data_IF_170073937173
#
_entry.id   IF_170073937173
#
_cell.length_a   1.000
_cell.length_b   1.000
_cell.length_c   1.000
_cell.angle_alpha   90.00
_cell.angle_beta   90.00
_cell.angle_gamma   90.00
#
_symmetry.space_group_name_H-M   'P 1'
#
loop_
_entity.id
_entity.type
_entity.pdbx_description
1 polymer ?
#
# COMPACT_ATOMS: atom_id res chain seq x y z
N UNK A 1 -5.92 -2.62 11.76
CA UNK A 1 -6.39 -2.22 10.07
C UNK A 1 -7.83 -3.16 9.94
N UNK A 2 -9.07 -2.53 9.20
CA UNK A 2 -9.97 -2.95 8.40
C UNK A 2 -9.81 -3.18 7.04
N UNK A 3 -10.04 -4.84 7.02
CA UNK A 3 -9.34 -5.45 5.71
C UNK A 3 -10.84 -6.44 5.34
N UNK A 4 -11.40 -6.45 4.31
CA UNK A 4 -12.63 -7.46 4.03
C UNK A 4 -13.42 -7.78 4.99
N UNK A 5 -14.37 -8.60 4.92
CA UNK A 5 -15.36 -8.91 5.59
C UNK A 5 -15.23 -10.15 6.35
N UNK A 6 -15.31 -10.52 7.75
CA UNK A 6 -15.43 -11.95 8.56
C UNK A 6 -16.15 -12.85 7.88
N UNK A 7 -17.15 -13.01 7.02
CA UNK A 7 -17.22 -13.90 6.02
C UNK A 7 -17.69 -13.40 4.99
N UNK A 8 -18.01 -14.19 4.10
CA UNK A 8 -18.59 -13.75 2.55
C UNK A 8 -20.07 -13.18 2.99
N UNK A 9 -20.53 -12.00 2.04
CA UNK A 9 -21.73 -11.37 2.70
C UNK A 9 -21.77 -10.71 1.29
N UNK A 10 -23.28 -11.08 1.23
CA UNK A 10 -24.09 -10.33 0.04
C UNK A 10 -24.06 -9.11 -0.19
N UNK A 11 -24.24 -8.39 -1.58
CA UNK A 11 -24.30 -6.84 -1.77
C UNK A 11 -25.88 -6.19 -1.02
N UNK A 12 -26.95 -6.97 -0.98
CA UNK A 12 -27.58 -6.41 -0.31
C UNK A 12 -27.74 -6.35 1.11
N UNK A 13 -27.47 -7.36 1.69
CA UNK A 13 -26.81 -7.41 3.09
C UNK A 13 -25.62 -6.10 3.59
N UNK A 14 -24.60 -6.26 2.96
CA UNK A 14 -23.69 -4.92 2.83
C UNK A 14 -24.33 -3.67 2.76
N UNK A 15 -25.39 -3.48 1.64
CA UNK A 15 -26.19 -2.06 1.47
C UNK A 15 -26.70 -2.17 2.66
N UNK A 16 -27.68 -2.38 3.76
CA UNK A 16 -28.13 -2.97 4.71
C UNK A 16 -27.59 -2.39 5.47
N UNK A 17 -26.38 -3.23 5.70
CA UNK A 17 -25.61 -2.68 6.78
C UNK A 17 -24.62 -1.26 6.92
N UNK A 18 -24.65 -1.19 5.46
CA UNK A 18 -23.97 0.31 5.32
C UNK A 18 -24.97 1.53 5.68
N UNK A 19 -25.90 1.22 5.92
CA UNK A 19 -27.14 1.96 6.07
C UNK A 19 -27.69 2.56 7.76
N UNK A 20 -27.44 1.26 8.03
CA UNK A 20 -27.56 1.33 9.72
C UNK A 20 -26.02 1.24 10.49
N UNK A 21 -25.08 0.84 10.08
CA UNK A 21 -23.59 0.85 10.62
C UNK A 21 -23.40 0.03 11.15
N UNK A 22 -24.39 -1.25 11.19
CA UNK A 22 -23.64 -2.21 11.12
C UNK A 22 -22.41 -2.80 10.60
N UNK A 23 -22.21 -2.38 9.02
CA UNK A 23 -20.79 -2.96 8.73
C UNK A 23 -19.80 -2.28 9.38
N UNK A 24 -19.65 -1.78 10.44
CA UNK A 24 -18.49 -1.91 11.21
C UNK A 24 -18.19 -3.21 12.02
N UNK A 25 -19.28 -4.14 12.06
CA UNK A 25 -19.24 -5.64 13.14
C UNK A 25 -19.32 -6.67 11.41
N UNK A 26 -19.20 -6.13 10.82
CA UNK A 26 -18.77 -7.08 9.22
C UNK A 26 -17.21 -7.16 9.01
N UNK A 27 -16.96 -5.90 9.32
CA UNK A 27 -15.37 -6.02 8.76
C UNK A 27 -14.57 -6.62 9.64
N UNK A 28 -13.64 -7.44 9.01
CA UNK A 28 -12.83 -7.74 9.60
C UNK A 28 -11.61 -7.01 9.96
N UNK A 29 -11.18 -6.87 11.61
CA UNK A 29 -10.61 -6.10 11.92
C UNK A 29 -9.29 -6.85 12.67
N UNK A 30 -7.99 -6.60 11.83
CA UNK A 30 -6.76 -6.96 12.16
C UNK A 30 -5.82 -6.10 12.95
N UNK A 31 -5.27 -6.71 13.81
CA UNK A 31 -3.75 -5.82 14.84
C UNK A 31 -2.93 -5.45 13.96
N UNK A 32 -2.34 -4.65 13.82
CA UNK A 32 -0.80 -4.10 13.16
C UNK A 32 0.05 -3.55 14.13
N UNK A 33 1.51 -4.04 13.78
CA UNK A 33 2.69 -3.30 14.41
C UNK A 33 3.54 -2.73 13.02
N UNK A 34 4.03 -1.70 13.34
CA UNK A 34 5.27 -1.09 12.36
C UNK A 34 5.79 -2.32 11.83
N UNK A 35 6.01 -2.21 10.26
CA UNK A 35 6.75 -2.90 9.44
C UNK A 35 6.22 -3.66 8.93
N UNK A 36 4.72 -4.01 9.16
CA UNK A 36 3.50 -4.88 8.97
C UNK A 36 3.43 -4.50 7.31
N UNK A 37 2.83 -5.15 6.48
CA UNK A 37 2.64 -4.96 4.70
C UNK A 37 1.50 -5.13 4.82
N UNK A 38 0.16 -4.92 3.87
CA UNK A 38 -1.23 -5.48 3.01
C UNK A 38 -0.98 -5.17 2.09
N UNK A 39 -1.05 -5.56 0.89
CA UNK A 39 -1.80 -5.65 -0.60
C UNK A 39 -3.26 -5.82 -0.71
N UNK A 40 -3.72 -4.10 -0.76
CA UNK A 40 -4.94 -3.92 -0.80
C UNK A 40 -5.53 -4.11 -2.35
N UNK A 41 -6.12 -4.83 -2.84
CA UNK A 41 -6.47 -4.96 -4.32
C UNK A 41 -7.94 -3.80 -4.40
N UNK A 42 -8.23 -3.60 -5.37
CA UNK A 42 -9.60 -3.05 -5.85
C UNK A 42 -10.52 -3.77 -5.48
N UNK A 43 -11.53 -3.36 -4.97
CA UNK A 43 -13.00 -3.99 -4.33
C UNK A 43 -13.00 -4.57 -3.32
N UNK A 44 -11.65 -4.50 -2.51
CA UNK A 44 -11.64 -5.08 -1.03
C UNK A 44 -12.02 -3.98 0.02
N UNK A 45 -13.14 -3.94 0.34
CA UNK A 45 -13.63 -3.59 1.51
C UNK A 45 -12.59 -3.01 2.71
N UNK A 46 -12.17 -2.16 2.94
CA UNK A 46 -11.01 -1.50 3.77
C UNK A 46 -11.71 -0.31 4.66
N UNK A 47 -10.44 -0.26 5.76
CA UNK A 47 -10.73 1.17 6.82
C UNK A 47 -9.48 1.26 7.53
N UNK A 48 -8.82 2.56 7.31
CA UNK A 48 -7.46 2.83 8.46
C UNK A 48 -8.32 3.19 9.94
N UNK A 49 -8.00 2.15 10.36
CA UNK A 49 -8.12 2.63 11.92
C UNK A 49 -7.63 3.69 12.39
N UNK A 50 -7.65 4.18 14.12
CA UNK A 50 -7.02 5.13 14.63
C UNK A 50 -5.44 4.77 15.12
N UNK A 51 -4.99 5.49 15.58
CA UNK A 51 -3.40 5.32 15.53
C UNK A 51 -2.44 4.70 15.05
N UNK A 52 -2.84 4.32 13.56
CA UNK A 52 -2.07 3.87 12.48
C UNK A 52 -1.06 5.08 11.68
N UNK A 53 0.04 5.31 11.86
CA UNK A 53 0.77 5.75 10.69
C UNK A 53 0.93 5.00 9.79
N UNK A 54 1.13 5.34 8.24
CA UNK A 54 1.36 4.31 7.24
C UNK A 54 1.80 4.79 6.06
N UNK A 55 2.55 4.24 5.49
CA UNK A 55 2.51 4.75 3.47
C UNK A 55 2.04 3.95 2.83
N UNK A 56 0.73 4.52 1.77
CA UNK A 56 0.23 3.67 1.32
C UNK A 56 0.80 3.99 -0.42
N UNK A 57 1.38 3.11 -0.89
CA UNK A 57 1.29 3.39 -2.39
C UNK A 57 0.51 2.59 -3.23
N UNK A 58 -0.22 3.37 -3.92
CA UNK A 58 -1.58 3.64 -4.84
C UNK A 58 -1.23 3.58 -6.09
N UNK A 59 -1.99 3.38 -7.04
CA UNK A 59 -2.20 4.22 -8.40
C UNK A 59 -2.65 5.32 -8.42
N UNK A 60 -2.24 6.08 -9.46
CA UNK A 60 -2.75 7.57 -9.99
C UNK A 60 -3.95 7.70 -9.82
N UNK A 61 -4.88 7.22 -9.01
CA UNK A 61 -6.48 6.83 -9.38
C UNK A 61 -7.06 7.75 -7.79
N UNK A 62 -7.76 8.37 -7.90
CA UNK A 62 -8.69 9.44 -6.72
C UNK A 62 -9.52 8.89 -6.34
N UNK A 63 -10.09 7.36 -7.25
CA UNK A 63 -11.50 7.32 -6.93
C UNK A 63 -11.65 6.47 -5.71
N UNK A 64 -12.63 7.09 -4.53
CA UNK A 64 -13.03 6.25 -3.09
C UNK A 64 -14.49 6.36 -3.68
N UNK A 65 -15.20 4.97 -3.30
CA UNK A 65 -16.63 4.94 -3.01
C UNK A 65 -16.56 4.53 -1.18
N UNK A 66 -17.62 5.83 -0.53
CA UNK A 66 -17.40 5.75 0.94
C UNK A 66 -18.38 4.51 1.25
N UNK A 67 -18.74 3.83 2.01
CA UNK A 67 -19.65 2.98 2.25
C UNK A 67 -20.32 3.28 3.86
N UNK A 68 -19.78 3.92 4.29
CA UNK A 68 -19.94 4.50 6.15
C UNK A 68 -19.30 5.33 6.48
N UNK A 69 -19.80 6.26 7.08
CA UNK A 69 -18.45 7.27 7.88
C UNK A 69 -18.80 7.44 8.90
N UNK A 70 -18.99 7.13 10.22
CA UNK A 70 -19.34 7.07 11.37
C UNK A 70 -20.36 7.89 11.40
N UNK A 71 -21.24 8.03 11.34
CA UNK A 71 -22.41 9.30 11.42
C UNK A 71 -21.44 10.55 11.03
N UNK A 72 -20.55 10.90 10.44
CA UNK A 72 -20.18 11.85 10.12
C UNK A 72 -20.62 12.42 8.67
N UNK A 73 -21.00 13.62 8.27
CA UNK A 73 -21.67 14.21 6.94
C UNK A 73 -20.74 14.23 5.98
N UNK A 74 -20.11 13.01 5.83
CA UNK A 74 -18.99 13.04 4.28
C UNK A 74 -20.18 11.98 3.25
N UNK A 75 -20.16 12.79 2.33
CA UNK A 75 -21.04 11.89 1.12
C UNK A 75 -20.17 10.34 1.10
N UNK A 76 -21.56 9.59 1.03
CA UNK A 76 -21.59 7.93 0.19
C UNK A 76 -22.03 7.57 -0.37
N UNK A 77 -21.25 6.57 -1.03
CA UNK A 77 -21.54 6.55 -2.70
C UNK A 77 -21.89 4.72 -2.73
N UNK A 78 -22.92 4.82 -1.91
CA UNK A 78 -23.34 3.40 -1.31
C UNK A 78 -24.01 2.53 -3.09
N UNK A 79 -24.29 2.86 -4.17
CA UNK A 79 -24.68 2.62 -5.29
C UNK A 79 -23.21 1.71 -5.88
N UNK A 80 -22.30 2.41 -6.19
CA UNK A 80 -21.29 2.49 -6.73
C UNK A 80 -20.24 1.89 -6.26
N UNK A 81 -20.35 1.99 -4.61
CA UNK A 81 -19.49 1.22 -3.84
C UNK A 81 -19.73 -0.02 -3.69
N UNK A 82 -21.05 -0.50 -3.60
CA UNK A 82 -21.60 -1.71 -3.27
C UNK A 82 -21.38 -2.46 -4.26
N UNK A 83 -21.46 -1.72 -5.80
CA UNK A 83 -21.83 -2.51 -7.05
C UNK A 83 -19.89 -3.34 -7.31
N UNK A 84 -19.16 -2.59 -6.75
CA UNK A 84 -17.32 -2.68 -6.79
C UNK A 84 -16.75 -3.70 -6.06
N UNK A 85 -17.53 -3.78 -4.66
CA UNK A 85 -16.96 -4.40 -4.08
C UNK A 85 -16.98 -5.92 -4.03
N UNK A 86 -15.84 -6.45 -3.22
CA UNK A 86 -16.17 -7.98 -3.51
C UNK A 86 -15.92 -8.20 -1.57
N UNK A 87 -17.16 -8.38 -1.07
CA UNK A 87 -17.48 -8.53 0.63
C UNK A 87 -16.82 -9.58 0.48
N UNK A 88 -15.90 -10.07 0.61
CA UNK A 88 -15.39 -11.83 1.13
C UNK A 88 -14.00 -11.30 2.16
N UNK A 89 -13.95 -12.36 2.80
CA UNK A 89 -12.84 -12.40 4.10
C UNK A 89 -11.38 -12.24 2.60
N UNK A 90 -10.52 -11.21 3.98
CA UNK A 90 -9.26 -10.18 3.57
C UNK A 90 -8.71 -11.76 2.71
N UNK A 91 -7.60 -11.97 1.55
CA UNK A 91 -6.57 -13.38 1.40
C UNK A 91 -5.46 -12.15 0.98
N UNK A 92 -4.64 -12.79 2.03
CA UNK A 92 -3.27 -11.79 1.89
C UNK A 92 -2.88 -12.20 0.41
N UNK A 93 -1.95 -11.08 -0.34
CA UNK A 93 -1.54 -11.32 -1.01
C UNK A 93 0.30 -11.71 -1.04
N UNK A 94 0.48 -12.78 -1.92
CA UNK A 94 2.16 -13.13 -1.79
C UNK A 94 2.76 -11.94 -1.47
N UNK A 95 3.97 -12.37 -0.77
CA UNK A 95 5.16 -11.63 -0.27
C UNK A 95 6.11 -12.05 -0.53
N UNK A 96 7.18 -12.00 -1.67
CA UNK A 96 7.97 -12.86 -1.91
C UNK A 96 9.44 -12.95 -0.98
N UNK A 97 9.41 -11.80 -0.34
CA UNK A 97 10.32 -11.78 1.04
C UNK A 97 11.76 -11.72 0.49
N UNK A 98 12.69 -11.26 1.17
CA UNK A 98 14.45 -11.30 1.16
C UNK A 98 14.53 -11.77 0.02
N UNK A 99 15.28 -11.89 -1.14
CA UNK A 99 16.25 -11.75 -2.11
C UNK A 99 17.27 -11.67 -1.90
N UNK A 100 18.29 -11.37 -0.86
CA UNK A 100 19.71 -11.07 -1.04
C UNK A 100 19.89 -9.34 -0.78
N UNK A 101 20.78 -9.41 -0.33
CA UNK A 101 21.67 -7.49 -0.25
C UNK A 101 20.95 -6.33 0.34
N UNK A 102 20.20 -7.20 1.28
CA UNK A 102 18.94 -6.16 1.75
C UNK A 102 18.05 -5.88 1.34
N UNK A 103 17.76 -6.30 -0.08
CA UNK A 103 16.67 -6.13 -0.65
C UNK A 103 15.00 -7.34 -0.42
N UNK A 104 14.25 -6.51 0.23
CA UNK A 104 12.92 -7.39 0.54
C UNK A 104 11.73 -7.13 -0.17
N UNK A 105 11.13 -8.29 -0.96
CA UNK A 105 10.36 -7.66 -2.11
C UNK A 105 9.12 -8.00 -0.94
N UNK A 106 7.74 -7.12 -0.90
CA UNK A 106 6.86 -6.83 -0.29
C UNK A 106 5.56 -7.18 -1.54
N UNK A 107 5.75 -6.51 -2.51
CA UNK A 107 4.76 -7.10 -3.33
C UNK A 107 5.05 -7.03 -4.94
N UNK A 108 4.73 -8.37 -5.88
CA UNK A 108 5.45 -8.46 -7.21
C UNK A 108 3.69 -8.33 -7.73
N UNK A 109 3.46 -6.80 -8.58
CA UNK A 109 1.91 -6.55 -8.75
C UNK A 109 1.02 -6.95 -8.19
N UNK A 110 -0.28 -6.67 -8.89
CA UNK A 110 -0.12 -6.71 -10.57
C UNK A 110 -0.29 -5.72 -11.23
N UNK A 111 -0.59 -4.44 -9.99
CA UNK A 111 -0.17 -3.14 -10.66
C UNK A 111 0.94 -2.27 -10.48
N UNK A 112 1.81 -2.67 -8.98
CA UNK A 112 3.10 -2.06 -9.09
C UNK A 112 4.08 -3.37 -8.75
N UNK A 113 5.27 -2.93 -8.78
CA UNK A 113 6.16 -3.62 -7.16
C UNK A 113 6.99 -2.50 -5.87
N UNK A 114 6.61 -2.96 -5.05
CA UNK A 114 6.87 -2.80 -3.93
C UNK A 114 8.02 -3.30 -3.08
N UNK A 115 9.39 -2.67 -3.17
CA UNK A 115 10.65 -3.36 -2.01
C UNK A 115 11.01 -2.75 -1.10
N UNK A 116 11.48 -2.99 -0.05
CA UNK A 116 12.09 -2.67 1.21
C UNK A 116 13.27 -2.95 1.25
N UNK A 117 14.31 -2.04 1.56
CA UNK A 117 15.50 -1.77 1.27
C UNK A 117 16.47 -1.40 2.30
N UNK A 118 17.46 -2.23 3.00
CA UNK A 118 18.08 -1.36 3.99
C UNK A 118 19.16 -0.66 3.59
N UNK A 119 19.96 0.14 4.25
CA UNK A 119 20.98 0.73 4.05
C UNK A 119 22.29 0.15 2.59
N UNK A 120 22.77 0.70 2.04
CA UNK A 120 23.85 0.13 1.21
C UNK A 120 24.31 1.08 0.24
N UNK A 121 24.74 0.47 -0.81
CA UNK A 121 25.27 1.13 -2.11
C UNK A 121 24.47 0.21 -3.13
N UNK A 122 23.74 0.91 -4.18
CA UNK A 122 23.10 -0.07 -4.91
C UNK A 122 23.39 0.80 -6.55
N UNK A 123 22.87 -0.41 -7.20
CA UNK A 123 22.83 0.36 -9.07
C UNK A 123 21.08 0.30 -9.50
N UNK A 124 20.01 1.18 -9.70
CA UNK A 124 19.31 0.97 -10.11
C UNK A 124 18.80 1.38 -11.44
N UNK A 125 18.18 0.46 -12.31
CA UNK A 125 17.81 0.26 -13.88
C UNK A 125 16.76 0.24 -14.36
N UNK A 126 15.83 1.13 -14.01
CA UNK A 126 14.42 1.00 -14.60
C UNK A 126 14.22 1.19 -16.64
N UNK A 127 13.43 0.67 -16.77
CA UNK A 127 12.76 0.69 -18.15
C UNK A 127 12.68 1.90 -18.73
N UNK A 128 13.02 2.51 -20.08
CA UNK A 128 12.57 3.30 -20.38
C UNK A 128 11.05 4.22 -20.24
N UNK A 129 10.81 4.88 -19.72
CA UNK A 129 9.01 5.67 -19.52
C UNK A 129 8.36 4.92 -18.04
N UNK A 130 9.54 3.79 -17.23
CA UNK A 130 9.17 3.91 -15.70
C UNK A 130 9.86 4.63 -15.26
N UNK A 131 8.86 5.62 -13.77
CA UNK A 131 9.58 5.94 -12.65
C UNK A 131 8.92 5.01 -11.41
N UNK A 132 10.76 5.56 -10.82
CA UNK A 132 10.76 4.77 -9.39
C UNK A 132 10.40 5.99 -8.38
N UNK A 133 9.91 5.50 -6.96
CA UNK A 133 9.74 6.61 -6.48
C UNK A 133 10.72 5.90 -5.08
N UNK A 134 11.48 6.22 -4.50
CA UNK A 134 12.31 6.25 -3.15
C UNK A 134 11.68 7.35 -2.01
N UNK A 135 11.32 5.75 -0.91
CA UNK A 135 10.81 6.75 0.39
C UNK A 135 11.32 5.81 1.80
N UNK A 136 12.37 7.46 2.15
CA UNK A 136 12.84 6.72 3.08
C UNK A 136 12.40 6.89 4.04
N UNK A 137 11.90 5.46 5.07
CA UNK A 137 11.44 5.89 6.29
C UNK A 137 12.31 6.05 7.08
N UNK A 138 13.62 5.73 7.91
CA UNK A 138 14.48 6.12 8.58
C UNK A 138 16.11 6.25 7.84
N UNK A 139 17.11 6.81 8.22
CA UNK A 139 18.09 7.30 7.69
C UNK A 139 17.82 8.38 6.81
N UNK A 140 19.22 7.96 5.86
CA UNK A 140 19.37 8.82 4.57
C UNK A 140 20.63 8.28 3.85
N UNK A 141 20.96 9.53 2.62
CA UNK A 141 21.77 8.88 1.66
C UNK A 141 22.02 10.09 0.53
N UNK A 142 22.68 9.36 -0.53
CA UNK A 142 22.59 10.31 -1.63
C UNK A 142 21.78 9.38 -3.03
N UNK A 143 21.64 10.08 -4.04
CA UNK A 143 21.30 9.39 -5.04
C UNK A 143 21.66 10.46 -6.31
N UNK A 144 22.59 10.09 -7.24
CA UNK A 144 23.15 10.56 -8.00
C UNK A 144 23.61 12.02 -7.71
N UNK A 145 24.27 11.93 -6.35
CA UNK A 145 24.83 13.02 -5.49
C UNK A 145 23.65 14.30 -4.87
N UNK A 146 22.07 13.81 -5.40
CA UNK A 146 21.30 14.38 -4.53
C UNK A 146 21.30 13.90 -3.18
N UNK A 147 21.51 14.46 -2.49
CA UNK A 147 20.96 14.03 -1.19
C UNK A 147 19.56 13.85 -0.17
N UNK A 148 19.18 13.03 0.13
CA UNK A 148 17.99 12.38 1.03
C UNK A 148 18.09 12.38 1.94
N UNK A 149 16.80 12.46 3.42
CA UNK A 149 16.50 12.11 4.30
C UNK A 149 15.38 11.46 4.55
N UNK A 150 14.80 10.80 5.69
CA UNK A 150 13.94 10.21 6.21
C UNK A 150 12.69 11.07 5.96
N UNK A 151 11.56 10.68 5.49
CA UNK A 151 10.59 11.57 5.35
C UNK A 151 9.89 12.33 3.83
N UNK A 152 11.31 12.33 3.43
CA UNK A 152 10.96 12.86 1.39
C UNK A 152 10.89 11.89 0.95
N UNK A 153 10.73 12.22 -0.25
CA UNK A 153 10.18 11.20 -1.09
C UNK A 153 10.73 11.27 -3.11
N UNK A 154 11.55 10.94 -3.69
CA UNK A 154 12.21 10.82 -4.09
C UNK A 154 12.18 10.19 -5.90
N UNK A 155 11.78 10.88 -6.98
CA UNK A 155 11.64 10.52 -8.30
C UNK A 155 12.80 9.67 -9.22
N UNK A 156 13.05 9.00 -9.43
CA UNK A 156 14.27 8.09 -10.19
C UNK A 156 13.69 7.37 -11.23
N UNK A 157 14.54 7.77 -12.70
CA UNK A 157 14.02 7.50 -14.36
C UNK A 157 15.27 6.87 -14.77
N UNK A 158 15.09 5.91 -15.64
CA UNK A 158 16.53 5.46 -16.08
C UNK A 158 17.48 4.86 -14.77
N UNK A 159 19.25 5.25 -14.99
CA UNK A 159 19.98 4.81 -13.95
C UNK A 159 20.15 5.62 -13.19
N UNK A 160 20.65 5.30 -12.06
CA UNK A 160 20.78 5.96 -10.38
C UNK A 160 21.77 5.36 -9.87
N UNK A 161 22.64 5.57 -9.23
CA UNK A 161 23.63 5.12 -8.43
C UNK A 161 23.16 5.68 -6.97
N UNK A 162 22.82 4.99 -5.82
CA UNK A 162 22.56 4.86 -4.77
C UNK A 162 23.89 4.59 -3.71
N UNK A 163 23.69 5.36 -3.12
CA UNK A 163 24.53 4.79 -1.60
C UNK A 163 23.65 5.44 -0.48
N UNK A 164 23.21 4.66 0.68
CA UNK A 164 22.35 4.79 1.33
C UNK A 164 23.07 4.34 2.66
N UNK A 165 23.06 5.20 4.29
CA UNK A 165 23.68 5.28 5.38
C UNK A 165 23.41 3.94 5.86
N UNK A 166 24.22 3.68 6.88
CA UNK A 166 24.02 2.21 6.81
C UNK A 166 22.85 2.68 8.33
N UNK A 167 22.23 1.34 8.64
CA UNK A 167 20.91 1.37 9.29
C UNK A 167 19.44 2.49 8.83
N UNK A 168 19.83 2.69 7.60
CA UNK A 168 18.39 3.19 6.73
C UNK A 168 17.65 2.07 6.33
N UNK A 169 16.39 2.45 6.11
CA UNK A 169 15.25 1.90 5.76
C UNK A 169 14.13 2.40 4.60
N UNK A 170 14.17 1.93 3.87
CA UNK A 170 14.15 2.64 2.55
C UNK A 170 12.60 1.88 1.69
N UNK A 171 11.60 2.28 1.13
CA UNK A 171 11.04 2.13 0.74
C UNK A 171 11.07 2.26 -1.24
N UNK A 172 10.73 1.33 -1.77
CA UNK A 172 11.39 1.48 -3.15
C UNK A 172 10.28 0.67 -4.30
N UNK A 173 9.30 1.83 -5.15
CA UNK A 173 7.92 1.52 -5.56
C UNK A 173 8.23 1.66 -7.21
N UNK A 174 7.56 1.19 -8.15
CA UNK A 174 7.63 0.83 -9.25
C UNK A 174 6.25 0.24 -10.50
N UNK A 175 5.90 1.15 -11.16
CA UNK A 175 4.49 0.40 -11.89
C UNK A 175 5.46 -1.23 -12.82
N UNK A 176 4.38 -2.06 -12.19
CA UNK A 176 4.86 -3.29 -13.19
C UNK A 176 4.41 -4.32 -12.33
N UNK A 177 4.24 -6.01 -12.65
CA UNK A 177 4.17 -7.00 -12.51
C UNK A 177 5.07 -7.87 -11.56
N UNK A 178 6.34 -7.71 -12.00
CA UNK A 178 7.78 -8.36 -12.13
C UNK A 178 8.78 -7.36 -11.54
N UNK A 179 9.15 -7.87 -10.91
CA UNK A 179 10.58 -7.08 -10.12
C UNK A 179 11.91 -6.95 -11.22
N UNK A 180 12.30 -5.30 -10.72
CA UNK A 180 13.70 -5.48 -11.85
C UNK A 180 15.17 -5.69 -11.13
#
# INVERSE_FOLDING_TARGET
IGLGTKVPTDRETLRAAALDGSIEDLLDWKPVKAGDFFYSASGTIHAIGAGITLVEVQQNSETTYRLYDYGRPRELHLDQGVAVSEPVPFVPHPMPGNVGDGRNILVEGPKFVLERWAGGARTIGLPQGVTGWLIPLAGGGRIDGVAFSAGQCLTIEGEAALKADAGSDLLFAYSGDTRI
#
